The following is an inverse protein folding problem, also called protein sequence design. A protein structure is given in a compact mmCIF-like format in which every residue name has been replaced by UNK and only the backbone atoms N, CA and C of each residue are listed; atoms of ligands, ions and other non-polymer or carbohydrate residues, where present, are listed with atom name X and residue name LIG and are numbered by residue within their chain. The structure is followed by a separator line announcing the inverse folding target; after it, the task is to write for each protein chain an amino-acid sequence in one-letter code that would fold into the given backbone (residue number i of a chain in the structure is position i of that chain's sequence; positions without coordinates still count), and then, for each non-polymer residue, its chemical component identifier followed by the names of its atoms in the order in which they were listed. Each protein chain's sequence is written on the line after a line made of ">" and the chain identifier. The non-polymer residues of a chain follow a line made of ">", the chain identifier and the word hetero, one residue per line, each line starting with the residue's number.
data_IF_441219460853
#
_entry.id   IF_441219460853
#
_cell.length_a   1.000
_cell.length_b   1.000
_cell.length_c   1.000
_cell.angle_alpha   90.00
_cell.angle_beta   90.00
_cell.angle_gamma   90.00
#
_symmetry.space_group_name_H-M   'P 1'
#
loop_
_entity.id
_entity.type
_entity.pdbx_description
1 polymer ?
#
# COMPACT_ATOMS: atom_id res chain seq x y z
N UNK A 1 -18.61 12.92 5.19
CA UNK A 1 -19.84 11.73 4.73
C UNK A 1 -18.88 10.48 6.05
N UNK A 2 -19.83 10.08 6.83
CA UNK A 2 -19.08 9.01 7.74
C UNK A 2 -19.04 7.82 7.07
N UNK A 3 -18.15 6.96 7.44
CA UNK A 3 -17.82 5.73 6.83
C UNK A 3 -18.95 4.86 7.66
N UNK A 4 -20.05 4.08 6.69
CA UNK A 4 -20.85 3.54 7.56
C UNK A 4 -21.03 2.09 7.83
N UNK A 5 -19.66 1.25 7.27
CA UNK A 5 -18.99 -0.11 7.78
C UNK A 5 -17.45 -0.70 7.08
N UNK A 6 -16.77 -0.81 7.79
CA UNK A 6 -15.33 -0.69 7.82
C UNK A 6 -15.24 -2.36 7.56
N UNK A 7 -14.70 -3.21 7.14
CA UNK A 7 -13.94 -4.27 7.49
C UNK A 7 -12.51 -4.41 6.90
N UNK A 8 -12.10 -5.58 7.91
CA UNK A 8 -10.56 -5.59 7.84
C UNK A 8 -10.21 -6.70 8.06
N UNK A 9 -9.03 -7.59 7.65
CA UNK A 9 -8.28 -8.84 7.84
C UNK A 9 -7.01 -8.03 7.77
N UNK A 10 -6.33 -9.09 8.79
CA UNK A 10 -5.07 -8.66 9.37
C UNK A 10 -4.62 -10.44 9.84
N UNK A 11 -3.35 -10.42 9.57
CA UNK A 11 -2.70 -11.55 10.34
C UNK A 11 -2.80 -11.74 12.19
N UNK A 12 -3.35 -12.93 12.02
CA UNK A 12 -3.13 -12.70 14.01
C UNK A 12 -2.48 -13.72 14.02
N UNK A 13 -1.34 -13.62 14.43
CA UNK A 13 -0.26 -14.47 15.98
C UNK A 13 -0.09 -14.46 16.53
N UNK A 14 0.45 -15.62 18.11
CA UNK A 14 1.40 -15.16 18.95
C UNK A 14 2.18 -14.93 19.00
N UNK A 15 3.12 -14.59 17.79
CA UNK A 15 4.31 -13.73 17.93
C UNK A 15 4.17 -12.30 18.14
N UNK A 16 4.56 -11.99 18.98
CA UNK A 16 4.78 -10.39 19.77
C UNK A 16 5.54 -9.75 18.77
N UNK A 17 6.18 -9.93 17.61
CA UNK A 17 7.19 -9.22 16.69
C UNK A 17 6.02 -9.14 15.30
N UNK A 18 5.23 -9.72 15.65
CA UNK A 18 3.86 -9.52 14.02
C UNK A 18 2.81 -8.22 14.53
N UNK A 19 3.17 -7.47 14.00
CA UNK A 19 1.94 -6.18 14.77
C UNK A 19 0.68 -6.84 14.31
N UNK A 20 -0.33 -6.45 15.43
CA UNK A 20 -1.90 -6.22 14.87
C UNK A 20 -2.31 -5.18 15.45
N UNK A 21 -3.96 -5.11 14.99
CA UNK A 21 -4.56 -4.51 15.41
C UNK A 21 -5.41 -4.55 16.83
N UNK A 22 -4.94 -2.90 17.41
CA UNK A 22 -5.31 -3.32 19.04
C UNK A 22 -6.95 -3.75 19.13
N UNK A 23 -7.00 -4.33 19.99
CA UNK A 23 -8.37 -4.87 20.43
C UNK A 23 -8.97 -3.66 21.11
N UNK A 24 -8.77 -2.42 21.77
CA UNK A 24 -8.85 -1.73 21.53
C UNK A 24 -10.27 -0.35 20.37
N UNK A 25 -9.94 -0.92 19.66
CA UNK A 25 -10.19 0.22 18.54
C UNK A 25 -11.33 -1.15 18.11
N UNK A 26 -11.57 -1.69 18.26
CA UNK A 26 -12.94 -2.78 17.62
C UNK A 26 -14.06 -2.78 18.73
N UNK A 27 -13.36 -3.30 19.86
CA UNK A 27 -14.36 -2.82 20.99
C UNK A 27 -15.47 -1.50 21.27
N UNK A 28 -14.74 -0.76 20.64
CA UNK A 28 -15.13 0.61 21.07
C UNK A 28 -15.84 1.22 19.77
N UNK A 29 -16.20 0.42 18.44
CA UNK A 29 -16.80 0.79 17.35
C UNK A 29 -17.55 -0.31 16.68
N UNK A 30 -18.78 -0.32 16.97
CA UNK A 30 -19.51 -1.40 16.58
C UNK A 30 -19.85 -1.17 14.63
N UNK A 31 -19.34 -0.24 13.91
CA UNK A 31 -19.22 -0.07 12.39
C UNK A 31 -17.89 -0.71 12.34
N UNK A 32 -16.71 -1.30 13.24
CA UNK A 32 -15.75 -2.26 12.27
C UNK A 32 -15.85 -3.77 12.34
N UNK A 33 -15.79 -4.03 11.07
CA UNK A 33 -15.74 -5.96 11.11
C UNK A 33 -14.50 -6.77 10.87
N UNK A 34 -14.35 -6.99 12.08
CA UNK A 34 -12.60 -7.57 11.46
C UNK A 34 -13.10 -9.03 11.48
N UNK A 35 -12.46 -9.56 10.19
CA UNK A 35 -12.66 -11.31 9.63
C UNK A 35 -11.65 -12.01 11.04
N UNK A 36 -12.70 -12.23 12.13
CA UNK A 36 -12.01 -13.00 13.33
C UNK A 36 -12.76 -14.46 12.75
N UNK A 37 -12.93 -14.66 11.99
CA UNK A 37 -13.45 -15.91 11.46
C UNK A 37 -11.66 -17.13 12.18
N UNK A 38 -12.23 -18.73 12.21
CA UNK A 38 -11.26 -19.55 12.64
C UNK A 38 -10.37 -19.51 11.52
N UNK A 39 -9.29 -18.64 10.91
CA UNK A 39 -8.93 -18.45 9.95
C UNK A 39 -7.64 -17.55 10.60
N UNK A 40 -6.22 -17.60 10.52
CA UNK A 40 -5.26 -16.86 10.43
C UNK A 40 -5.09 -15.61 10.81
N UNK A 41 -6.19 -15.24 9.70
CA UNK A 41 -5.96 -13.76 8.76
C UNK A 41 -4.80 -13.73 7.76
N UNK A 42 -4.64 -15.08 7.70
CA UNK A 42 -3.28 -15.38 6.62
C UNK A 42 -4.23 -15.27 4.83
N UNK A 43 -3.81 -14.18 4.36
CA UNK A 43 -4.31 -13.78 2.83
C UNK A 43 -3.43 -14.85 1.72
N UNK A 44 -2.30 -15.27 2.39
CA UNK A 44 -1.70 -16.48 1.09
C UNK A 44 -2.59 -17.64 1.11
N UNK A 45 -3.07 -18.09 1.98
CA UNK A 45 -4.62 -19.07 2.02
C UNK A 45 -5.51 -18.45 1.16
N UNK A 46 -5.81 -18.84 0.07
CA UNK A 46 -6.93 -18.98 -0.78
C UNK A 46 -7.82 -19.09 0.20
N UNK A 47 -8.27 -20.34 0.84
CA UNK A 47 -10.05 -20.46 1.30
C UNK A 47 -10.10 -18.80 2.15
N UNK A 48 -8.93 -18.49 2.91
CA UNK A 48 -8.77 -17.51 4.06
C UNK A 48 -8.98 -16.05 3.18
N UNK A 49 -8.62 -15.51 1.95
CA UNK A 49 -8.96 -14.75 0.98
C UNK A 49 -10.50 -14.95 0.65
N UNK A 50 -11.15 -16.29 0.14
CA UNK A 50 -12.05 -16.17 -0.72
C UNK A 50 -13.36 -16.40 0.55
N UNK A 51 -12.89 -16.94 2.01
CA UNK A 51 -13.91 -16.61 2.94
C UNK A 51 -14.06 -15.19 3.43
N UNK A 52 -13.22 -14.14 3.08
CA UNK A 52 -13.11 -12.25 3.35
C UNK A 52 -14.24 -11.77 2.36
N UNK A 53 -13.63 -12.87 1.23
CA UNK A 53 -14.52 -11.56 -0.17
C UNK A 53 -16.02 -12.44 0.06
N UNK A 54 -16.65 -13.22 0.51
CA UNK A 54 -17.27 -13.42 0.43
C UNK A 54 -18.55 -12.68 2.06
N UNK A 55 -17.67 -12.58 3.06
CA UNK A 55 -18.10 -11.66 4.21
C UNK A 55 -18.57 -10.13 3.49
N UNK A 56 -17.59 -9.56 2.92
CA UNK A 56 -17.63 -8.25 2.46
C UNK A 56 -18.62 -7.99 1.59
N UNK A 57 -19.11 -6.91 2.08
CA UNK A 57 -20.36 -5.91 1.13
C UNK A 57 -19.22 -5.19 -0.04
N UNK A 58 -19.67 -4.70 -0.97
CA UNK A 58 -18.90 -3.90 -2.00
C UNK A 58 -18.49 -2.91 -1.32
N UNK A 59 -17.38 -2.50 -1.42
CA UNK A 59 -16.45 -1.27 -0.80
C UNK A 59 -16.39 -0.31 -1.40
N UNK A 60 -16.66 1.08 -1.36
CA UNK A 60 -16.32 2.54 -2.31
C UNK A 60 -14.79 2.38 -2.00
N UNK A 61 -13.82 2.42 -0.74
CA UNK A 61 -12.95 2.50 -0.75
C UNK A 61 -11.81 1.06 -0.30
N UNK A 62 -10.66 0.87 -0.68
CA UNK A 62 -10.29 -0.48 -0.26
C UNK A 62 -8.88 -0.19 -0.20
N UNK A 63 -8.25 -0.74 1.14
CA UNK A 63 -6.89 0.10 1.27
C UNK A 63 -5.80 -1.14 1.70
N UNK A 64 -4.76 -1.40 0.93
CA UNK A 64 -3.86 -2.70 1.39
C UNK A 64 -2.28 -1.67 1.76
N UNK A 65 -2.70 -2.39 3.02
CA UNK A 65 -1.23 -1.57 3.84
C UNK A 65 -0.33 -2.33 4.37
N UNK A 66 -0.06 -4.33 4.02
CA UNK A 66 0.57 -5.17 4.02
C UNK A 66 2.00 -4.99 4.06
N UNK A 67 2.40 -5.44 4.85
CA UNK A 67 4.31 -5.50 4.89
C UNK A 67 4.77 -6.77 5.96
N UNK A 68 6.52 -6.64 5.78
CA UNK A 68 7.18 -7.78 6.86
C UNK A 68 8.15 -6.56 7.38
N UNK A 69 8.73 -7.30 8.15
CA UNK A 69 10.00 -6.59 8.57
C UNK A 69 11.38 -6.92 7.68
N UNK A 70 12.12 -6.13 7.05
CA UNK A 70 12.88 -5.90 5.66
C UNK A 70 14.69 -5.69 6.16
N UNK A 71 14.29 -5.49 7.87
CA UNK A 71 15.69 -5.27 8.40
C UNK A 71 16.42 -5.94 7.84
N UNK A 72 16.72 -7.24 7.36
CA UNK A 72 17.74 -8.09 7.07
C UNK A 72 18.02 -7.74 5.72
N UNK A 73 17.24 -7.55 4.89
CA UNK A 73 17.77 -7.39 3.50
C UNK A 73 16.72 -6.23 2.57
N UNK A 74 17.17 -4.95 2.46
CA UNK A 74 15.92 -3.84 1.91
C UNK A 74 15.97 -3.91 0.92
N UNK A 75 17.10 -4.27 -0.18
CA UNK A 75 17.18 -5.06 -1.43
C UNK A 75 16.06 -6.11 -2.11
N UNK A 76 15.64 -6.97 -1.14
CA UNK A 76 14.69 -7.82 -1.42
C UNK A 76 13.16 -7.36 -0.91
N UNK A 77 13.01 -6.42 -0.77
CA UNK A 77 11.34 -5.82 -0.65
C UNK A 77 10.81 -6.27 -1.20
N UNK A 78 10.50 -5.78 -2.85
CA UNK A 78 9.49 -6.01 -3.78
C UNK A 78 9.82 -7.59 -4.12
N UNK A 79 10.54 -7.78 -4.40
CA UNK A 79 10.56 -9.94 -4.26
C UNK A 79 9.78 -10.40 -2.70
N UNK A 80 10.23 -10.20 -1.41
CA UNK A 80 9.49 -10.78 -0.35
C UNK A 80 7.79 -10.10 -0.71
N UNK A 81 7.42 -8.95 -1.29
CA UNK A 81 6.38 -8.29 -0.91
C UNK A 81 5.48 -8.94 -2.00
N UNK A 82 5.94 -9.20 -3.19
CA UNK A 82 5.24 -10.02 -4.32
C UNK A 82 4.49 -10.43 -4.23
N UNK A 83 3.99 -11.55 -3.62
CA UNK A 83 3.24 -12.73 -3.07
C UNK A 83 1.74 -11.55 -2.53
N UNK A 84 2.31 -10.98 -1.34
CA UNK A 84 1.16 -10.07 -0.58
C UNK A 84 0.40 -9.29 -1.37
N UNK A 85 1.33 -8.71 -2.37
CA UNK A 85 0.36 -7.75 -3.22
C UNK A 85 -0.22 -8.32 -4.16
N UNK A 86 -0.15 -9.62 -4.49
CA UNK A 86 -0.82 -10.33 -5.41
C UNK A 86 -2.03 -10.87 -5.07
N UNK A 87 -2.10 -10.71 -3.27
CA UNK A 87 -2.96 -11.34 -2.80
C UNK A 87 -4.61 -10.57 -2.35
N UNK A 88 -3.65 -8.93 -2.11
CA UNK A 88 -4.09 -7.93 -1.65
C UNK A 88 -4.86 -7.75 -3.15
N UNK A 89 -4.51 -7.40 -4.38
CA UNK A 89 -4.71 -7.34 -5.86
C UNK A 89 -6.01 -7.96 -5.53
N UNK A 90 -5.97 -9.45 -5.67
CA UNK A 90 -7.15 -10.49 -5.55
C UNK A 90 -8.30 -10.01 -4.81
N UNK A 91 -8.04 -9.51 -3.65
CA UNK A 91 -8.92 -9.46 -2.69
C UNK A 91 -9.72 -7.95 -2.95
N UNK A 92 -8.96 -7.31 -3.71
CA UNK A 92 -9.50 -5.86 -3.67
C UNK A 92 -10.27 -5.75 -5.09
N UNK A 93 -9.87 -6.33 -6.00
CA UNK A 93 -10.68 -6.29 -7.36
C UNK A 93 -12.25 -7.21 -6.92
N UNK A 94 -12.10 -8.02 -5.90
CA UNK A 94 -13.40 -9.09 -6.13
C UNK A 94 -14.34 -8.15 -4.70
N UNK A 95 -13.92 -7.30 -3.96
CA UNK A 95 -14.36 -6.63 -3.02
C UNK A 95 -14.76 -5.01 -3.81
N UNK A 96 -14.19 -4.69 -4.53
CA UNK A 96 -14.61 -3.39 -4.94
C UNK A 96 -15.87 -2.60 -5.33
N UNK A 97 -16.32 -1.87 -5.05
CA UNK A 97 -17.61 -1.01 -5.97
C UNK A 97 -17.40 -0.96 -6.83
N UNK A 98 -18.41 -0.86 -7.86
CA UNK A 98 -18.26 0.23 -9.61
C UNK A 98 -17.88 1.53 -9.23
N UNK A 99 -16.77 2.03 -9.58
CA UNK A 99 -16.11 3.96 -9.71
C UNK A 99 -15.65 3.74 -8.06
N UNK A 100 -15.50 2.86 -7.37
CA UNK A 100 -14.70 2.61 -6.64
C UNK A 100 -13.36 3.15 -6.75
N UNK A 101 -12.56 3.30 -4.97
CA UNK A 101 -11.03 3.56 -5.63
C UNK A 101 -10.18 2.46 -4.73
N UNK A 102 -9.17 2.03 -5.11
CA UNK A 102 -8.09 1.50 -4.33
C UNK A 102 -6.94 1.78 -3.92
N UNK A 103 -6.09 2.09 -2.55
CA UNK A 103 -4.88 2.15 -2.34
C UNK A 103 -4.00 1.34 -1.79
N UNK A 104 -2.44 0.92 -2.57
CA UNK A 104 -2.00 -0.23 -1.96
C UNK A 104 -0.92 0.43 -2.41
N UNK A 105 0.00 -0.14 -1.17
CA UNK A 105 1.44 0.03 -1.03
C UNK A 105 2.14 -0.95 -1.61
N UNK A 106 3.03 -0.27 -2.48
CA UNK A 106 4.26 -1.08 -3.20
C UNK A 106 5.26 -0.49 -2.49
N UNK A 107 6.46 -1.39 -2.80
CA UNK A 107 7.59 -0.94 -2.70
C UNK A 107 8.59 -0.70 -4.43
N UNK A 108 9.72 -1.14 -4.69
CA UNK A 108 10.42 -1.28 -5.95
C UNK A 108 9.05 -1.75 -6.89
N UNK A 109 9.14 -1.04 -8.33
CA UNK A 109 8.69 -1.48 -9.75
C UNK A 109 9.49 -2.25 -10.49
N UNK A 110 10.60 -2.75 -10.37
CA UNK A 110 11.91 -3.30 -11.36
C UNK A 110 11.24 -4.40 -12.36
N UNK A 111 11.18 -5.57 -10.75
CA UNK A 111 10.59 -6.53 -11.34
C UNK A 111 9.32 -6.78 -12.28
N UNK A 112 9.31 -7.35 -13.95
CA UNK A 112 8.36 -8.08 -14.79
C UNK A 112 6.72 -8.21 -14.18
N UNK A 113 7.35 -9.65 -12.88
CA UNK A 113 6.16 -9.89 -12.34
C UNK A 113 5.24 -8.53 -11.40
N UNK A 114 5.91 -7.49 -11.26
CA UNK A 114 5.45 -6.85 -10.14
C UNK A 114 4.80 -5.66 -11.47
N UNK A 115 5.34 -5.49 -12.42
CA UNK A 115 4.52 -4.41 -13.15
C UNK A 115 3.06 -5.10 -14.01
N UNK A 116 3.58 -6.69 -14.14
CA UNK A 116 2.25 -7.49 -14.69
C UNK A 116 1.36 -7.14 -13.85
N UNK A 117 1.28 -7.18 -12.54
CA UNK A 117 0.28 -6.82 -11.59
C UNK A 117 -0.02 -5.29 -11.65
N UNK A 118 0.35 -4.58 -11.87
CA UNK A 118 0.40 -2.79 -11.95
C UNK A 118 -0.84 -2.82 -13.15
N UNK A 119 -0.28 -3.14 -14.45
CA UNK A 119 -0.86 -3.63 -15.55
C UNK A 119 -2.61 -3.87 -15.23
N UNK A 120 -2.69 -5.52 -14.80
CA UNK A 120 -4.47 -5.41 -13.89
C UNK A 120 -4.90 -4.70 -13.35
N UNK A 121 -4.46 -3.29 -12.36
CA UNK A 121 -4.76 -2.86 -12.31
C UNK A 121 -5.10 -1.43 -13.06
N UNK A 122 -4.23 -1.23 -14.03
CA UNK A 122 -4.24 -0.09 -14.89
C UNK A 122 -5.87 -0.72 -16.15
N UNK A 123 -5.78 -2.02 -15.92
CA UNK A 123 -6.78 -2.36 -17.28
C UNK A 123 -7.84 -2.03 -16.23
N UNK A 124 -7.93 -2.65 -14.94
CA UNK A 124 -8.79 -2.75 -14.18
C UNK A 124 -9.83 -0.82 -13.42
N UNK A 125 -8.88 -0.15 -13.67
CA UNK A 125 -9.50 1.22 -12.92
C UNK A 125 -9.49 2.40 -14.09
N UNK A 126 -10.17 3.24 -14.25
CA UNK A 126 -10.00 4.74 -15.15
C UNK A 126 -8.70 5.28 -14.82
N UNK A 127 -8.23 5.72 -13.90
CA UNK A 127 -7.44 6.11 -13.44
C UNK A 127 -6.46 5.53 -12.40
N UNK A 128 -5.14 5.24 -12.79
CA UNK A 128 -3.43 4.78 -11.92
C UNK A 128 -2.93 5.61 -11.79
N UNK A 129 -2.40 6.02 -10.56
CA UNK A 129 -1.50 6.69 -10.43
C UNK A 129 -0.57 5.93 -9.52
N UNK A 130 1.07 6.92 -9.81
CA UNK A 130 2.26 6.25 -8.46
C UNK A 130 2.50 7.26 -7.56
N UNK A 131 2.50 7.19 -6.42
CA UNK A 131 2.72 8.07 -5.73
C UNK A 131 3.42 8.40 -4.26
N UNK A 132 4.75 8.94 -4.35
CA UNK A 132 5.20 9.04 -2.92
C UNK A 132 4.71 10.05 -2.07
N UNK A 133 4.36 10.28 -1.19
CA UNK A 133 3.70 11.12 -0.48
C UNK A 133 5.24 11.82 0.00
N UNK A 134 4.55 13.50 -0.21
CA UNK A 134 5.66 14.20 0.35
C UNK A 134 6.50 13.70 1.85
N UNK A 135 5.34 13.81 2.70
CA UNK A 135 5.81 13.35 4.27
C UNK A 135 6.71 11.61 4.30
N UNK A 136 6.69 11.04 3.31
CA UNK A 136 7.05 10.07 3.39
C UNK A 136 9.11 10.18 3.18
N UNK A 137 9.75 9.24 3.49
CA UNK A 137 11.27 9.53 3.58
C UNK A 137 11.40 9.05 1.97
N UNK A 138 12.59 10.16 1.67
CA UNK A 138 12.28 9.87 -0.14
C UNK A 138 13.79 8.76 -0.03
N UNK A 139 14.33 8.49 0.85
CA UNK A 139 15.79 7.25 0.82
C UNK A 139 14.90 5.78 0.78
N UNK A 140 13.66 5.97 1.07
CA UNK A 140 13.20 4.04 1.42
C UNK A 140 12.58 3.99 0.00
N UNK A 141 12.20 2.75 -0.29
CA UNK A 141 11.79 2.85 -1.71
C UNK A 141 10.05 2.81 -1.62
N UNK A 142 9.88 3.07 -0.54
CA UNK A 142 7.70 2.61 -0.32
C UNK A 142 7.30 4.21 -0.92
N UNK A 143 6.26 3.57 -1.75
CA UNK A 143 4.71 4.59 -2.84
C UNK A 143 3.55 3.84 -2.73
N UNK A 144 2.66 4.39 -3.00
CA UNK A 144 1.14 4.02 -3.46
C UNK A 144 0.81 4.07 -4.88
N UNK A 145 0.42 2.89 -4.86
CA UNK A 145 -0.50 3.20 -6.01
C UNK A 145 -1.87 3.33 -6.05
N UNK A 146 -2.73 4.56 -6.19
CA UNK A 146 -3.96 5.09 -6.25
C UNK A 146 -4.65 4.90 -7.02
N UNK A 147 -5.53 3.82 -7.03
CA UNK A 147 -6.55 3.69 -8.37
C UNK A 147 -7.98 3.98 -8.03
N UNK A 148 -8.08 4.75 -9.08
CA UNK A 148 -9.84 5.68 -9.25
C UNK A 148 -10.79 4.98 -10.60
N UNK A 149 -12.39 4.80 -9.81
CA UNK A 149 -12.90 5.00 -11.34
C UNK A 149 -12.89 2.98 -11.18
N UNK A 150 -13.02 2.27 -10.36
CA UNK A 150 -13.25 0.88 -10.91
C UNK A 150 -14.32 0.69 -11.81
N UNK A 151 -13.64 -0.25 -12.80
CA UNK A 151 -14.69 -0.27 -14.13
C UNK A 151 -15.63 -1.46 -14.21
N UNK A 152 -15.43 -2.26 -12.51
CA UNK A 152 -16.21 -3.16 -12.59
C UNK A 152 -15.98 -4.65 -12.77
N UNK A 153 -16.62 -5.84 -12.28
CA UNK A 153 -15.86 -6.77 -11.74
C UNK A 153 -15.60 -7.17 -13.62
N UNK A 154 -14.31 -7.87 -13.16
CA UNK A 154 -13.86 -9.01 -14.82
C UNK A 154 -13.18 -10.26 -14.40
N UNK A 155 -14.12 -11.35 -15.12
CA UNK A 155 -14.24 -12.68 -14.69
C UNK A 155 -13.11 -13.15 -14.94
N UNK A 156 -12.20 -12.23 -16.55
CA UNK A 156 -11.55 -13.23 -16.88
C UNK A 156 -10.06 -12.52 -16.48
N UNK A 157 -9.80 -11.73 -15.66
CA UNK A 157 -9.24 -10.71 -14.55
C UNK A 157 -8.90 -11.91 -13.29
N UNK A 158 -10.13 -11.87 -13.19
CA UNK A 158 -10.46 -12.57 -11.02
C UNK A 158 -10.01 -14.37 -11.93
N UNK A 159 -10.38 -14.57 -12.94
CA UNK A 159 -9.79 -16.41 -13.33
C UNK A 159 -8.37 -16.62 -13.02
N UNK A 160 -8.14 -15.76 -14.03
CA UNK A 160 -6.50 -15.91 -14.27
C UNK A 160 -5.98 -15.65 -12.82
N UNK A 161 -6.18 -14.69 -11.70
CA UNK A 161 -5.79 -14.57 -10.60
C UNK A 161 -6.11 -15.55 -9.59
N UNK A 162 -7.04 -16.28 -10.02
CA UNK A 162 -7.98 -17.46 -9.03
C UNK A 162 -6.70 -18.41 -8.99
N UNK A 163 -6.73 -19.22 -10.68
CA UNK A 163 -6.13 -19.76 -10.86
C UNK A 163 -4.01 -19.70 -10.61
N UNK A 164 -3.67 -18.99 -10.57
CA UNK A 164 -2.61 -18.87 -10.28
C UNK A 164 -2.14 -18.37 -9.05
N UNK A 165 -3.36 -18.35 -7.66
CA UNK A 165 -2.83 -17.74 -5.95
C UNK A 165 -2.31 -18.63 -5.36
N UNK A 166 -1.83 -19.32 -5.50
CA UNK A 166 -1.12 -20.81 -4.62
C UNK A 166 0.27 -19.97 -5.87
N UNK A 167 0.63 -20.27 -6.59
CA UNK A 167 1.68 -19.99 -7.72
C UNK A 167 1.69 -18.45 -8.11
N UNK A 168 1.72 -17.88 -7.56
CA UNK A 168 1.61 -16.83 -8.03
C UNK A 168 2.68 -16.49 -8.90
N UNK A 169 4.09 -16.96 -8.81
CA UNK A 169 5.23 -16.58 -9.88
C UNK A 169 4.85 -17.12 -11.15
N UNK A 170 4.14 -17.81 -11.43
CA UNK A 170 3.14 -18.81 -12.94
C UNK A 170 2.43 -17.44 -13.95
N UNK A 171 2.61 -16.45 -12.90
CA UNK A 171 1.74 -15.57 -13.74
C UNK A 171 2.27 -14.82 -14.31
N UNK A 172 1.43 -14.99 -16.00
CA UNK A 172 2.25 -13.97 -16.99
C UNK A 172 1.28 -13.54 -17.52
N UNK A 173 1.28 -12.34 -18.07
CA UNK A 173 0.71 -11.61 -19.16
C UNK A 173 1.12 -10.42 -19.57
N UNK A 174 0.98 -10.55 -20.89
CA UNK A 174 1.38 -9.76 -22.10
C UNK A 174 1.06 -8.22 -21.61
N UNK A 175 2.26 -7.43 -21.84
CA UNK A 175 2.37 -5.70 -21.76
C UNK A 175 2.42 -5.04 -22.74
N UNK A 176 2.00 -4.07 -22.81
CA UNK A 176 1.63 -3.08 -23.82
C UNK A 176 3.19 -2.72 -23.84
N UNK A 177 4.20 -2.40 -24.77
CA UNK A 177 5.18 -1.74 -25.30
C UNK A 177 5.04 0.10 -24.36
N UNK A 178 4.36 0.78 -24.88
CA UNK A 178 3.89 1.89 -23.99
C UNK A 178 3.77 2.10 -22.25
N UNK A 179 2.75 0.70 -21.76
CA UNK A 179 2.37 0.80 -20.44
C UNK A 179 4.42 0.69 -19.73
N UNK A 180 5.02 -0.28 -20.24
CA UNK A 180 6.61 -0.70 -20.30
C UNK A 180 7.03 0.82 -20.00
N UNK A 181 7.15 1.54 -21.12
CA UNK A 181 7.80 2.94 -21.28
C UNK A 181 7.72 3.90 -19.67
N UNK A 182 6.26 3.62 -19.87
CA UNK A 182 5.69 4.84 -18.89
C UNK A 182 6.67 3.84 -17.45
N UNK A 183 6.16 2.89 -17.14
CA UNK A 183 7.12 2.67 -16.16
C UNK A 183 8.62 2.64 -15.66
N UNK A 184 9.33 2.52 -16.77
CA UNK A 184 10.58 2.69 -17.02
C UNK A 184 11.53 4.06 -16.73
N UNK A 185 10.64 4.91 -17.43
CA UNK A 185 10.61 6.74 -16.97
C UNK A 185 10.25 7.07 -15.74
N UNK A 186 8.86 6.66 -15.10
CA UNK A 186 8.85 6.51 -13.67
C UNK A 186 9.84 5.81 -13.09
N UNK A 187 10.48 4.88 -13.16
CA UNK A 187 11.38 4.19 -12.17
C UNK A 187 12.55 5.07 -12.62
N UNK A 188 13.19 5.77 -13.57
CA UNK A 188 14.91 6.68 -13.57
C UNK A 188 14.39 8.08 -12.77
N UNK A 189 13.24 8.47 -12.76
CA UNK A 189 13.16 9.89 -12.18
C UNK A 189 13.15 9.44 -10.71
N UNK A 190 12.22 8.44 -10.28
CA UNK A 190 11.79 7.92 -9.05
C UNK A 190 13.50 7.79 -8.06
N UNK A 191 14.31 7.14 -8.96
CA UNK A 191 15.56 6.31 -8.91
C UNK A 191 16.21 7.23 -8.42
N UNK A 192 16.58 8.34 -9.70
CA UNK A 192 17.29 9.70 -9.62
C UNK A 192 17.02 10.45 -8.45
N UNK A 193 15.84 10.60 -7.88
CA UNK A 193 15.26 11.56 -6.86
C UNK A 193 16.17 10.90 -5.39
N UNK A 194 16.05 9.66 -5.31
CA UNK A 194 16.21 8.84 -4.55
C UNK A 194 17.83 8.60 -4.09
N UNK A 195 18.26 8.74 -5.14
CA UNK A 195 19.55 9.11 -5.08
C UNK A 195 20.78 10.34 -4.71
N UNK A 196 20.00 11.39 -5.28
CA UNK A 196 19.89 12.48 -4.57
C UNK A 196 20.00 13.12 -3.57
N UNK A 197 18.52 12.62 -3.10
CA UNK A 197 18.33 13.00 -1.80
C UNK A 197 19.22 11.53 -0.77
N UNK A 198 19.54 10.67 -0.88
CA UNK A 198 21.06 10.04 -0.29
C UNK A 198 22.16 10.71 -0.41
N UNK A 199 23.17 11.14 -1.30
CA UNK A 199 23.47 12.03 -1.49
C UNK A 199 23.63 13.42 -0.40
N UNK A 200 22.11 13.70 -0.88
CA UNK A 200 22.17 15.08 0.60
C UNK A 200 22.39 14.53 1.91
N UNK A 201 22.13 13.47 2.21
CA UNK A 201 22.35 12.99 3.60
C UNK A 201 23.51 12.59 4.09
N UNK A 202 24.06 11.98 3.35
CA UNK A 202 25.69 11.79 2.92
C UNK A 202 26.55 12.80 3.18
N UNK A 203 26.23 13.68 2.59
CA UNK A 203 27.16 15.45 2.65
C UNK A 203 26.65 16.31 3.75
N UNK A 204 25.66 15.93 4.79
CA UNK A 204 25.07 16.46 6.19
C UNK A 204 25.94 16.79 7.43
N UNK A 205 26.65 18.57 7.38
CA UNK A 205 27.32 18.50 7.89
C UNK A 205 26.41 18.63 9.68
N UNK A 206 26.88 18.16 10.14
CA UNK A 206 25.63 18.21 12.08
C UNK A 206 25.62 19.76 12.52
N UNK A 207 25.91 20.49 12.05
CA UNK A 207 26.08 22.38 11.77
C UNK A 207 24.60 22.59 11.82
N UNK A 208 23.73 21.92 10.56
CA UNK A 208 22.57 22.16 9.90
C UNK A 208 21.33 21.44 10.63
N UNK A 209 21.74 20.74 11.41
CA UNK A 209 20.45 20.29 12.42
C UNK A 209 19.40 21.15 13.22
N UNK A 210 19.88 21.95 13.80
CA UNK A 210 18.51 22.71 14.04
C UNK A 210 17.58 23.61 12.94
N UNK A 211 18.20 23.85 11.76
CA UNK A 211 17.44 24.18 10.82
C UNK A 211 17.26 23.46 9.80
N UNK A 212 17.27 21.66 9.86
CA UNK A 212 16.26 20.92 9.93
C UNK A 212 15.44 20.76 10.16
N UNK A 213 15.70 20.72 11.57
CA UNK A 213 14.51 20.31 12.60
C UNK A 213 13.12 21.25 12.32
N UNK A 214 13.62 22.67 12.62
CA UNK A 214 12.59 23.90 12.06
C UNK A 214 12.19 23.99 10.73
N UNK A 215 12.54 23.12 9.65
CA UNK A 215 11.96 23.24 8.35
C UNK A 215 11.03 21.77 8.72
N UNK A 216 11.23 20.44 9.37
CA UNK A 216 10.58 19.80 9.29
C UNK A 216 9.34 20.17 10.31
N UNK A 217 9.33 21.13 10.90
CA UNK A 217 8.00 21.45 12.20
C UNK A 217 7.11 22.73 11.01
N UNK A 218 7.58 22.95 9.70
CA UNK A 218 7.17 24.27 9.18
C UNK A 218 6.55 23.09 8.49
N UNK A 219 6.96 22.57 7.55
CA UNK A 219 6.48 21.46 6.87
C UNK A 219 5.27 20.48 7.38
N UNK A 220 4.99 19.97 8.63
CA UNK A 220 4.38 19.38 9.28
C UNK A 220 2.96 20.14 9.55
N UNK A 221 3.25 21.23 10.15
CA UNK A 221 2.59 22.33 9.73
C UNK A 221 1.60 22.84 8.62
N UNK A 222 2.21 23.24 7.83
CA UNK A 222 1.57 23.34 6.56
C UNK A 222 1.03 21.85 6.21
N UNK A 223 1.35 20.77 6.18
CA UNK A 223 0.86 19.28 5.84
C UNK A 223 -1.06 19.30 6.55
N UNK A 224 -0.75 19.81 8.19
CA UNK A 224 -1.98 19.60 8.80
C UNK A 224 -2.92 20.73 8.71
N UNK A 225 -2.78 21.92 8.31
CA UNK A 225 -3.15 23.18 7.70
C UNK A 225 -3.67 22.49 6.38
N UNK A 226 -3.00 22.09 5.30
CA UNK A 226 -3.82 21.80 3.82
C UNK A 226 -4.78 21.01 4.12
N UNK A 227 -4.51 20.07 5.04
CA UNK A 227 -5.52 18.53 5.32
C UNK A 227 -6.41 19.25 6.32
N UNK A 228 -7.01 19.77 6.99
CA UNK A 228 -8.00 20.82 8.31
C UNK A 228 -7.43 19.34 9.78
N UNK A 229 -6.16 19.67 9.86
CA UNK A 229 -6.09 18.55 11.04
C UNK A 229 -5.34 19.48 11.70
N UNK A 230 -6.22 19.58 13.15
CA UNK A 230 -5.70 20.23 14.62
C UNK A 230 -4.02 19.75 14.64
N UNK A 231 -3.25 20.48 14.82
CA UNK A 231 -1.97 20.36 15.44
C UNK A 231 -2.01 20.10 16.35
N UNK A 232 -1.04 19.11 17.09
CA UNK A 232 -1.32 18.61 18.60
C UNK A 232 0.05 20.06 19.19
N UNK A 233 -0.74 20.93 20.07
CA UNK A 233 0.48 21.73 20.38
C UNK A 233 1.26 21.32 21.90
N UNK A 234 0.82 20.44 22.41
CA UNK A 234 1.27 19.17 22.82
C UNK A 234 2.69 18.75 22.58
N UNK A 235 2.34 18.69 21.55
CA UNK A 235 3.86 18.14 20.54
C UNK A 235 5.24 17.88 21.16
N UNK A 236 6.22 17.02 21.51
CA UNK A 236 7.58 17.54 21.90
C UNK A 236 8.51 17.97 21.00
N UNK A 237 8.48 17.79 19.68
CA UNK A 237 8.97 18.43 18.60
C UNK A 237 8.64 19.20 18.31
N UNK A 238 7.43 20.35 18.64
CA UNK A 238 7.45 21.42 18.62
C UNK A 238 7.80 22.59 19.57
N UNK A 239 8.91 22.19 20.29
CA UNK A 239 9.46 23.10 21.43
C UNK A 239 11.02 23.11 20.94
N UNK A 240 11.60 22.57 19.74
CA UNK A 240 12.67 22.71 19.34
C UNK A 240 12.97 24.41 18.63
#
# INVERSE_FOLDING_TARGET
>A
MGCNLIYGITLLSNDKKIPFWSGKIFNQNDKVRLNRYKNTGNIYSKKTADDFIKTVKKSNLVTADGGFDYSNDFNKQELTSYKLIYCEIYIALNIQQNKGSFILKVFDIFYHKTIQLLYLLFLSYDEVYIYKPTISRLSNSEKYIICNGFKGFNKEIISILSKYYINTDLLHIELSEKFIKIIQEYNNIFVQNQIDYINNILEFNCKNINERIKNQIKYSKEWCEKYDININEDCIYLKY
#
